data_IF_122726048654
#
_entry.id   IF_122726048654
#
_cell.length_a   1.000
_cell.length_b   1.000
_cell.length_c   1.000
_cell.angle_alpha   90.00
_cell.angle_beta   90.00
_cell.angle_gamma   90.00
#
_symmetry.space_group_name_H-M   'P 1'
#
loop_
_entity.id
_entity.type
_entity.pdbx_description
1 polymer ?
#
# COMPACT_ATOMS: atom_id res chain seq x y z
N UNK A 1 -8.82 -11.45 19.35
CA UNK A 1 -8.53 -10.59 18.30
C UNK A 1 -7.56 -8.71 18.81
N UNK A 2 -8.08 -8.46 19.89
CA UNK A 2 -7.15 -7.09 20.74
C UNK A 2 -5.47 -7.58 20.90
N UNK A 3 -5.00 -9.14 21.35
CA UNK A 3 -3.97 -9.41 21.95
C UNK A 3 -3.11 -9.88 20.75
N UNK A 4 -3.41 -10.32 19.37
CA UNK A 4 -2.94 -10.64 18.53
C UNK A 4 -2.53 -9.00 17.90
N UNK A 5 -3.32 -8.06 17.61
CA UNK A 5 -3.21 -6.85 16.79
C UNK A 5 -2.13 -6.04 17.82
N UNK A 6 -1.68 -6.67 19.56
CA UNK A 6 -1.08 -6.06 19.95
C UNK A 6 0.34 -6.03 19.84
N UNK A 7 0.57 -7.59 19.79
CA UNK A 7 1.62 -8.08 18.94
C UNK A 7 2.29 -8.19 18.12
N UNK A 8 1.19 -7.95 16.79
CA UNK A 8 1.88 -7.39 15.66
C UNK A 8 2.02 -5.71 15.66
N UNK A 9 1.64 -5.29 16.34
CA UNK A 9 1.89 -3.90 16.76
C UNK A 9 3.64 -3.72 17.14
N UNK A 10 3.41 -4.36 18.37
CA UNK A 10 4.61 -4.74 18.93
C UNK A 10 6.30 -4.94 18.39
N UNK A 11 5.87 -6.35 16.89
CA UNK A 11 6.76 -6.92 16.67
C UNK A 11 7.01 -5.75 15.12
N UNK A 12 6.29 -4.71 14.78
CA UNK A 12 6.12 -3.79 13.55
C UNK A 12 7.54 -2.84 14.31
N UNK A 13 7.34 -2.26 15.47
CA UNK A 13 7.81 -1.14 16.08
C UNK A 13 9.25 -1.72 16.96
N UNK A 14 9.54 -2.76 16.84
CA UNK A 14 10.66 -3.42 17.22
C UNK A 14 11.37 -3.80 15.84
N UNK A 15 10.91 -3.88 14.73
CA UNK A 15 11.49 -4.51 13.63
C UNK A 15 12.41 -3.87 12.75
N UNK A 16 13.23 -3.73 12.61
CA UNK A 16 14.22 -2.93 12.05
C UNK A 16 14.10 -2.76 10.23
N UNK A 17 13.17 -3.65 10.08
CA UNK A 17 12.54 -3.38 8.69
C UNK A 17 11.73 -2.08 8.77
N UNK A 18 11.00 -2.14 9.91
CA UNK A 18 9.71 -0.81 9.76
C UNK A 18 10.58 0.60 9.55
N UNK A 19 11.81 1.00 10.42
CA UNK A 19 12.98 1.98 10.68
C UNK A 19 13.81 1.55 9.17
N UNK A 20 14.06 0.58 8.20
CA UNK A 20 14.41 0.66 7.33
C UNK A 20 14.09 1.51 5.78
N UNK A 21 12.67 1.73 5.92
CA UNK A 21 12.35 2.55 4.67
C UNK A 21 12.51 3.64 4.95
N UNK A 22 11.79 4.04 6.34
CA UNK A 22 11.66 5.66 6.55
C UNK A 22 13.66 6.23 6.01
N UNK A 23 14.18 5.17 6.80
CA UNK A 23 15.78 6.03 6.34
C UNK A 23 16.54 5.68 4.97
N UNK A 24 15.92 4.84 4.53
CA UNK A 24 15.71 4.88 2.72
C UNK A 24 14.53 5.95 1.94
N UNK A 25 13.81 6.40 2.53
CA UNK A 25 13.02 7.77 2.33
C UNK A 25 13.94 8.79 2.20
N UNK A 26 14.49 9.22 3.26
CA UNK A 26 15.12 10.24 3.53
C UNK A 26 16.39 10.25 2.93
N UNK A 27 16.82 9.04 2.14
CA UNK A 27 18.19 9.49 1.54
C UNK A 27 17.85 9.45 0.05
N UNK A 28 16.84 8.74 -0.66
CA UNK A 28 16.17 9.30 -2.04
C UNK A 28 15.68 10.90 -1.81
N UNK A 29 15.27 11.51 -0.69
CA UNK A 29 14.99 12.90 -0.62
C UNK A 29 15.82 13.83 -0.73
N UNK A 30 16.98 13.51 0.14
CA UNK A 30 18.07 14.21 0.18
C UNK A 30 19.10 14.16 -1.23
N UNK A 31 18.96 13.25 -2.13
CA UNK A 31 19.39 13.50 -3.42
C UNK A 31 18.44 14.06 -4.22
N UNK A 32 17.04 13.91 -4.32
CA UNK A 32 16.44 15.00 -4.91
C UNK A 32 16.35 16.52 -4.70
N UNK A 33 16.92 16.93 -3.52
CA UNK A 33 16.88 17.99 -3.07
C UNK A 33 18.06 18.71 -3.81
N UNK A 34 19.50 17.84 -4.03
CA UNK A 34 20.59 18.25 -4.49
C UNK A 34 20.55 18.85 -6.27
N UNK A 35 19.29 17.69 -6.80
CA UNK A 35 19.50 18.28 -8.40
C UNK A 35 18.42 18.98 -9.03
N UNK A 36 17.27 19.76 -7.70
CA UNK A 36 16.45 20.63 -8.16
C UNK A 36 16.72 22.19 -7.41
N UNK A 37 16.93 23.15 -8.14
CA UNK A 37 17.06 24.52 -7.38
C UNK A 37 15.67 25.01 -7.94
N UNK A 38 14.86 25.01 -7.75
CA UNK A 38 13.21 25.41 -7.65
C UNK A 38 12.90 27.01 -7.15
N UNK A 39 13.87 28.14 -7.55
CA UNK A 39 13.92 29.49 -7.01
C UNK A 39 12.22 30.23 -7.53
N UNK A 40 11.85 30.26 -7.09
CA UNK A 40 10.34 31.23 -6.91
C UNK A 40 9.47 30.10 -7.29
N UNK A 41 8.75 29.10 -7.39
CA UNK A 41 8.05 28.69 -7.97
C UNK A 41 6.94 27.88 -6.71
N UNK A 42 5.62 27.88 -7.21
CA UNK A 42 4.68 27.82 -6.03
C UNK A 42 4.06 26.52 -6.25
N UNK A 43 4.09 25.78 -5.25
CA UNK A 43 2.84 24.16 -5.86
C UNK A 43 1.58 24.05 -4.49
N UNK A 44 0.98 24.17 -4.77
CA UNK A 44 -0.14 23.71 -3.98
C UNK A 44 0.11 22.57 -3.33
N UNK A 45 -0.42 22.29 -1.86
CA UNK A 45 -0.88 20.68 -0.95
C UNK A 45 -1.49 20.12 -2.37
N UNK A 46 -2.20 20.32 -2.62
CA UNK A 46 -3.29 19.00 -3.69
C UNK A 46 -2.33 18.40 -4.97
N UNK A 47 -0.97 19.41 -5.87
CA UNK A 47 -0.27 19.29 -6.40
C UNK A 47 0.69 18.35 -5.84
N UNK A 48 1.60 18.09 -4.76
CA UNK A 48 2.22 17.51 -4.08
C UNK A 48 1.29 16.06 -3.86
N UNK A 49 -0.03 15.91 -3.36
CA UNK A 49 -0.77 14.83 -3.01
C UNK A 49 -0.68 14.14 -4.41
N UNK A 50 -1.56 15.08 -5.35
CA UNK A 50 -1.31 14.68 -6.89
C UNK A 50 -0.51 13.40 -6.89
N UNK A 51 0.66 14.18 -7.02
CA UNK A 51 2.27 13.70 -7.49
C UNK A 51 2.83 12.23 -6.30
N UNK A 52 1.97 12.57 -4.98
CA UNK A 52 2.46 11.05 -4.43
C UNK A 52 1.48 10.43 -4.98
N UNK A 53 0.09 10.26 -4.95
CA UNK A 53 -0.41 9.28 -5.75
C UNK A 53 -0.50 8.77 -6.72
N UNK A 54 0.54 9.51 -8.39
CA UNK A 54 1.07 9.02 -9.50
C UNK A 54 2.26 8.73 -9.47
N UNK A 55 3.22 9.74 -9.21
CA UNK A 55 4.37 9.73 -10.17
C UNK A 55 5.65 9.55 -8.58
N UNK A 56 5.29 9.56 -7.53
CA UNK A 56 5.82 9.50 -5.96
C UNK A 56 5.33 8.10 -5.46
N UNK A 57 4.01 7.70 -5.86
CA UNK A 57 3.81 5.98 -5.29
C UNK A 57 3.99 5.17 -4.95
N UNK A 58 5.79 5.09 -5.35
CA UNK A 58 6.37 4.14 -5.19
C UNK A 58 7.17 4.76 -3.59
N UNK A 59 6.95 5.61 -3.16
CA UNK A 59 7.32 6.36 -1.68
C UNK A 59 6.46 5.33 -0.35
N UNK A 60 5.54 5.05 -1.39
CA UNK A 60 4.63 4.77 -0.30
C UNK A 60 3.85 3.03 -0.52
N UNK A 61 3.79 2.92 -1.43
CA UNK A 61 4.02 1.25 -1.75
C UNK A 61 4.50 0.52 -1.53
N UNK A 62 6.20 0.65 -1.39
CA UNK A 62 7.07 -0.14 -1.62
C UNK A 62 7.19 -0.27 0.24
N UNK A 63 7.09 0.67 0.99
CA UNK A 63 7.63 0.49 2.55
C UNK A 63 6.00 -0.08 2.76
N UNK A 64 4.86 0.23 2.66
CA UNK A 64 3.65 -0.61 3.30
C UNK A 64 3.90 -2.07 2.53
N UNK A 65 3.58 -2.20 1.14
CA UNK A 65 3.72 -3.92 0.72
C UNK A 65 5.08 -4.57 1.75
N UNK A 66 6.33 -4.09 1.91
CA UNK A 66 7.64 -4.89 2.38
C UNK A 66 7.09 -5.00 3.81
N UNK A 67 7.31 -4.52 4.14
CA UNK A 67 6.65 -4.31 6.03
C UNK A 67 4.97 -5.34 5.83
N UNK A 68 4.08 -5.25 6.08
CA UNK A 68 2.91 -6.29 5.55
C UNK A 68 3.57 -7.66 5.22
N UNK A 69 4.14 -7.48 4.01
CA UNK A 69 5.24 -8.96 4.28
C UNK A 69 6.41 -9.66 4.93
N UNK A 70 6.76 -8.48 5.33
CA UNK A 70 8.06 -9.07 6.83
C UNK A 70 6.73 -9.56 7.89
N UNK A 71 6.15 -8.45 8.31
CA UNK A 71 5.14 -9.27 9.44
C UNK A 71 4.47 -10.55 9.02
N UNK A 72 4.02 -10.95 7.74
CA UNK A 72 3.38 -12.40 7.24
C UNK A 72 4.30 -13.49 7.31
N UNK A 73 5.73 -12.96 7.33
CA UNK A 73 7.30 -13.91 7.63
C UNK A 73 7.24 -14.04 8.46
N UNK A 74 7.50 -13.13 9.38
CA UNK A 74 7.24 -13.15 11.07
C UNK A 74 6.90 -14.62 11.63
N UNK A 75 5.13 -14.39 11.01
CA UNK A 75 4.08 -15.27 11.75
C UNK A 75 5.01 -16.72 11.55
N UNK A 76 4.70 -16.64 9.56
CA UNK A 76 5.01 -18.11 9.31
C UNK A 76 6.04 -18.66 9.84
N UNK A 77 7.69 -18.25 9.75
CA UNK A 77 8.89 -18.88 9.97
C UNK A 77 9.01 -18.86 11.64
N UNK A 78 8.15 -18.31 12.88
CA UNK A 78 8.05 -18.55 14.02
C UNK A 78 6.85 -19.56 14.65
N UNK A 79 6.31 -19.74 13.79
CA UNK A 79 5.07 -20.95 13.96
C UNK A 79 4.39 -20.56 15.02
N UNK A 80 4.19 -19.02 14.57
CA UNK A 80 2.77 -18.35 15.61
C UNK A 80 1.88 -18.70 15.30
N UNK A 81 1.54 -19.18 14.05
CA UNK A 81 -0.10 -19.09 13.85
C UNK A 81 0.01 -20.96 14.69
N UNK A 82 0.62 -21.83 14.90
CA UNK A 82 0.36 -23.21 15.69
C UNK A 82 0.43 -22.78 16.70
N UNK A 83 0.65 -21.88 17.47
CA UNK A 83 0.57 -21.44 18.55
C UNK A 83 -1.55 -21.16 18.99
N UNK A 84 -1.20 -20.39 17.80
CA UNK A 84 -2.46 -19.67 17.82
C UNK A 84 -3.93 -20.33 17.79
N UNK A 85 -3.98 -21.28 16.49
CA UNK A 85 -4.53 -22.20 16.45
C UNK A 85 -5.38 -23.23 17.36
N UNK A 86 -4.66 -23.07 18.65
CA UNK A 86 -5.03 -23.32 19.78
C UNK A 86 -6.08 -22.83 20.74
N UNK A 87 -5.71 -21.47 20.50
CA UNK A 87 -6.41 -20.39 21.28
C UNK A 87 -7.42 -19.35 20.88
N UNK A 88 -7.53 -19.40 19.28
CA UNK A 88 -8.48 -18.38 18.56
C UNK A 88 -9.56 -19.14 17.85
N UNK A 89 -10.71 -18.95 18.36
CA UNK A 89 -12.50 -18.93 18.20
C UNK A 89 -12.47 -19.20 16.61
N UNK A 90 -11.58 -18.74 15.67
CA UNK A 90 -12.07 -18.67 14.43
C UNK A 90 -10.36 -18.38 14.04
N UNK A 91 -10.62 -18.88 12.66
CA UNK A 91 -9.14 -19.24 11.74
C UNK A 91 -8.94 -17.45 11.03
N UNK A 92 -10.63 -16.98 10.32
CA UNK A 92 -10.43 -15.32 10.12
C UNK A 92 -9.50 -14.47 10.53
N UNK A 93 -9.21 -15.10 12.18
CA UNK A 93 -8.99 -13.31 13.00
C UNK A 93 -7.71 -12.93 12.63
N UNK A 94 -6.73 -13.91 12.02
CA UNK A 94 -5.60 -13.37 11.61
C UNK A 94 -5.51 -12.68 10.62
N UNK A 95 -5.85 -13.24 9.35
CA UNK A 95 -5.98 -12.17 8.15
C UNK A 95 -6.59 -11.01 8.60
N UNK A 96 -7.95 -10.59 9.52
CA UNK A 96 -8.47 -9.72 9.68
C UNK A 96 -7.52 -8.79 10.13
N UNK A 97 -6.65 -9.08 11.45
CA UNK A 97 -5.89 -8.63 11.73
C UNK A 97 -5.02 -8.22 11.00
N UNK A 98 -4.24 -8.48 10.45
CA UNK A 98 -3.52 -8.32 9.45
C UNK A 98 -4.04 -7.00 8.82
N UNK A 99 -5.38 -6.98 8.33
CA UNK A 99 -5.53 -6.12 7.51
C UNK A 99 -5.65 -4.43 8.38
N UNK A 100 -5.86 -5.10 9.61
CA UNK A 100 -5.97 -3.67 10.34
C UNK A 100 -4.56 -3.45 10.77
N UNK A 101 -3.89 -4.37 11.07
CA UNK A 101 -2.14 -3.81 11.25
C UNK A 101 -1.72 -3.08 9.65
N UNK A 102 -2.31 -3.35 8.68
CA UNK A 102 -1.88 -3.16 7.46
C UNK A 102 -2.26 -1.44 7.25
N UNK A 103 -3.67 -1.74 7.95
CA UNK A 103 -4.25 0.11 7.78
C UNK A 103 -3.11 1.53 8.56
N UNK A 104 -3.20 0.53 10.14
CA UNK A 104 -2.01 1.23 10.86
C UNK A 104 -0.62 1.28 10.07
N UNK A 105 0.10 0.70 9.83
CA UNK A 105 1.68 0.99 8.43
C UNK A 105 0.87 1.61 7.35
N UNK A 106 -0.18 1.74 6.48
CA UNK A 106 -1.00 2.26 5.47
C UNK A 106 -0.32 4.09 6.41
N UNK A 107 -1.39 4.24 7.14
CA UNK A 107 -1.22 5.72 7.73
C UNK A 107 0.10 6.16 8.08
N UNK A 108 0.90 5.36 9.04
CA UNK A 108 1.88 5.97 9.05
C UNK A 108 2.84 6.56 8.17
N UNK A 109 2.92 5.13 7.14
CA UNK A 109 3.75 5.30 5.74
C UNK A 109 3.13 6.68 5.18
N UNK A 110 1.72 6.88 4.99
CA UNK A 110 0.94 7.94 4.33
C UNK A 110 1.45 9.77 5.32
N UNK A 111 1.19 9.64 6.40
CA UNK A 111 1.93 11.05 6.96
C UNK A 111 3.30 10.74 7.13
N UNK A 112 4.43 9.85 7.16
CA UNK A 112 5.89 10.09 7.12
C UNK A 112 6.28 10.36 5.19
N UNK A 113 5.42 9.85 4.52
CA UNK A 113 6.02 10.17 3.23
C UNK A 113 5.40 11.59 3.23
N UNK A 114 4.27 12.02 3.31
CA UNK A 114 3.57 13.31 3.21
C UNK A 114 4.97 14.53 3.62
N UNK A 115 4.99 14.29 4.94
CA UNK A 115 6.04 15.44 5.87
C UNK A 115 7.40 15.42 5.14
N UNK A 116 7.70 14.17 4.58
CA UNK A 116 8.84 14.37 3.86
C UNK A 116 8.90 14.62 2.45
N UNK A 117 8.06 14.82 1.73
CA UNK A 117 8.03 15.69 0.16
C UNK A 117 7.99 16.59 1.08
N UNK A 118 7.07 16.92 1.64
CA UNK A 118 6.80 18.97 2.00
C UNK A 118 8.05 19.03 2.48
N UNK A 119 9.02 18.75 3.65
CA UNK A 119 9.79 19.47 4.26
C UNK A 119 10.87 19.15 2.59
N UNK A 120 11.15 18.60 1.98
CA UNK A 120 12.17 18.13 0.96
C UNK A 120 11.30 19.55 0.04
N UNK A 121 10.41 19.82 -0.66
CA UNK A 121 10.09 20.37 -1.46
C UNK A 121 10.30 22.25 -0.61
N UNK A 122 9.97 22.10 0.86
CA UNK A 122 10.33 23.89 0.90
C UNK A 122 12.12 24.02 1.42
N UNK A 123 12.62 22.69 1.48
CA UNK A 123 14.36 22.67 1.50
C UNK A 123 14.73 23.09 0.11
N UNK A 124 14.11 22.82 -0.87
CA UNK A 124 14.30 23.26 -2.38
C UNK A 124 13.61 24.41 -2.58
N UNK A 125 13.48 25.23 -1.96
CA UNK A 125 12.81 26.50 -1.96
C UNK A 125 11.35 26.79 -3.13
N UNK A 126 10.64 25.94 -2.75
CA UNK A 126 8.93 26.24 -3.30
C UNK A 126 8.68 26.65 -2.30
N UNK A 127 7.75 27.64 -2.90
CA UNK A 127 6.56 28.24 -1.61
C UNK A 127 5.59 27.01 -1.73
N UNK A 128 4.96 26.45 -0.59
CA UNK A 128 4.13 25.56 -0.11
C UNK A 128 2.67 26.88 0.00
N UNK A 129 1.74 26.66 -0.84
CA UNK A 129 0.38 27.07 -0.68
C UNK A 129 -0.74 25.78 -0.66
N UNK A 130 -1.81 26.30 0.51
CA UNK A 130 -2.76 25.29 0.92
C UNK A 130 -3.76 25.71 -0.58
N UNK A 131 -4.16 24.34 -1.36
CA UNK A 131 -5.03 24.08 -2.09
C UNK A 131 -6.34 24.18 -1.45
N UNK A 132 -7.25 23.51 -2.07
CA UNK A 132 -8.79 23.43 -2.18
C UNK A 132 -8.93 22.57 -0.94
N UNK A 133 -9.27 22.61 0.34
CA UNK A 133 -9.77 21.82 1.28
C UNK A 133 -10.26 20.64 1.00
N UNK A 134 -11.39 20.82 0.32
CA UNK A 134 -12.09 19.66 -0.03
C UNK A 134 -11.54 18.37 -0.92
N UNK A 135 -10.52 19.40 -2.09
CA UNK A 135 -10.15 18.12 -2.95
C UNK A 135 -9.00 17.92 -2.51
N UNK A 136 -8.31 17.95 -1.05
CA UNK A 136 -7.02 17.42 -0.73
C UNK A 136 -7.73 16.69 0.42
N UNK A 137 -8.71 16.62 0.66
CA UNK A 137 -9.65 15.15 1.38
C UNK A 137 -9.78 14.11 1.08
N UNK A 138 -10.74 14.76 -0.23
CA UNK A 138 -10.38 13.64 -1.30
C UNK A 138 -9.71 13.15 -1.96
N UNK A 139 -7.90 13.72 -2.20
CA UNK A 139 -6.92 12.73 -2.35
C UNK A 139 -6.62 12.28 -1.75
N UNK A 140 -7.00 12.56 -0.18
CA UNK A 140 -5.87 12.16 0.47
C UNK A 140 -6.85 10.96 1.34
N UNK A 141 -8.10 10.47 1.58
CA UNK A 141 -9.23 9.40 1.19
C UNK A 141 -8.96 8.33 -0.04
N UNK A 142 -8.44 8.80 -1.08
CA UNK A 142 -8.49 7.97 -2.36
C UNK A 142 -6.93 7.37 -2.30
N UNK A 143 -6.28 8.19 -1.83
CA UNK A 143 -4.74 7.67 -1.55
C UNK A 143 -4.75 6.26 -0.43
N UNK A 144 -5.31 6.65 0.64
CA UNK A 144 -6.08 5.58 1.73
C UNK A 144 -6.15 4.60 1.24
N UNK A 145 -7.48 4.65 0.43
CA UNK A 145 -7.73 3.27 0.09
C UNK A 145 -7.39 2.34 -1.25
N UNK A 146 -6.60 3.13 -2.10
CA UNK A 146 -5.73 2.60 -2.84
C UNK A 146 -4.57 1.54 -2.04
N UNK A 147 -3.66 2.24 -0.82
CA UNK A 147 -2.96 1.61 0.02
C UNK A 147 -3.93 0.82 0.40
N UNK A 148 -5.20 0.62 0.96
CA UNK A 148 -5.70 -0.69 1.83
C UNK A 148 -6.35 -1.42 0.63
N UNK A 149 -6.29 -1.00 -0.62
CA UNK A 149 -6.81 -2.33 -2.01
C UNK A 149 -5.00 -3.19 -1.85
N UNK A 150 -4.87 -2.35 -1.92
CA UNK A 150 -2.73 -2.95 -2.27
C UNK A 150 -2.70 -3.74 -0.66
N UNK A 151 -2.65 -3.79 -0.13
CA UNK A 151 -2.77 -4.12 1.26
C UNK A 151 -3.61 -5.63 1.44
N UNK A 152 -4.75 -5.37 1.08
CA UNK A 152 -5.61 -6.25 0.95
C UNK A 152 -5.26 -7.48 -0.20
N UNK A 153 -5.07 -6.90 -1.28
CA UNK A 153 -4.52 -7.58 -2.66
C UNK A 153 -3.11 -8.29 -1.86
N UNK A 154 -2.17 -7.93 -1.24
CA UNK A 154 -0.86 -8.47 -0.77
C UNK A 154 -1.30 -10.05 0.48
N UNK A 155 -2.36 -9.38 1.04
CA UNK A 155 -2.70 -10.63 1.94
C UNK A 155 -3.25 -11.68 1.11
N UNK A 156 -4.46 -11.21 0.33
CA UNK A 156 -4.81 -12.65 -0.61
C UNK A 156 -3.27 -13.08 -1.32
N UNK A 157 -2.14 -12.76 -1.76
CA UNK A 157 -1.26 -13.19 -2.30
C UNK A 157 -0.95 -14.22 -0.92
N UNK A 158 -0.57 -13.60 -0.05
CA UNK A 158 0.04 -14.67 1.12
C UNK A 158 -0.72 -15.66 1.76
N UNK A 159 -2.29 -15.59 1.97
CA UNK A 159 -3.28 -16.53 2.15
C UNK A 159 -3.08 -17.53 0.87
N UNK A 160 -3.24 -17.33 -0.06
CA UNK A 160 -3.17 -18.42 -1.07
C UNK A 160 -1.98 -18.93 -1.62
N UNK A 161 -0.81 -18.80 -1.29
CA UNK A 161 0.47 -19.00 -1.81
C UNK A 161 1.53 -19.74 -0.69
N UNK A 162 1.22 -19.12 0.64
CA UNK A 162 1.98 -18.90 1.90
C UNK A 162 3.33 -18.89 2.10
N UNK A 163 3.92 -18.22 0.63
CA UNK A 163 5.27 -17.56 0.39
C UNK A 163 6.20 -16.36 0.62
N UNK A 164 6.34 -16.04 1.29
CA UNK A 164 7.09 -14.77 1.30
C UNK A 164 7.69 -14.16 0.28
N UNK A 165 8.70 -15.14 -0.01
CA UNK A 165 9.36 -14.78 -1.11
C UNK A 165 8.34 -14.16 -2.47
N UNK A 166 7.18 -14.88 -2.95
CA UNK A 166 6.38 -14.35 -3.88
C UNK A 166 5.95 -12.97 -3.65
N UNK A 167 5.57 -12.64 -1.88
CA UNK A 167 4.98 -11.69 -1.49
C UNK A 167 6.04 -10.23 -1.94
N UNK A 168 6.97 -10.26 -1.51
CA UNK A 168 8.15 -9.43 -2.09
C UNK A 168 8.74 -9.58 -3.51
N UNK A 169 8.48 -10.17 -4.31
CA UNK A 169 8.17 -10.00 -5.94
C UNK A 169 7.27 -9.42 -5.88
N UNK A 170 6.23 -9.61 -5.57
CA UNK A 170 4.61 -8.88 -5.88
C UNK A 170 4.73 -7.51 -5.19
N UNK A 171 5.30 -7.37 -4.46
CA UNK A 171 5.79 -5.95 -3.87
C UNK A 171 6.19 -4.97 -4.81
N UNK A 172 7.67 -5.35 -5.21
CA UNK A 172 8.34 -4.76 -6.65
C UNK A 172 7.56 -4.63 -7.80
N UNK A 173 6.64 -5.77 -8.05
CA UNK A 173 5.62 -5.61 -9.50
C UNK A 173 4.59 -4.68 -8.98
N UNK A 174 3.72 -4.47 -8.21
CA UNK A 174 2.54 -3.67 -7.94
C UNK A 174 3.46 -2.67 -7.71
N UNK A 175 4.83 -1.76 -7.06
CA UNK A 175 5.43 -0.60 -7.33
C UNK A 175 6.00 -0.02 -9.25
N UNK A 176 5.99 -0.98 -9.56
CA UNK A 176 6.77 -0.65 -10.99
C UNK A 176 5.36 -0.73 -12.05
N UNK A 177 4.34 -1.10 -11.31
CA UNK A 177 3.02 -1.48 -12.17
C UNK A 177 3.22 -2.59 -13.13
N UNK A 178 3.75 -3.46 -13.22
CA UNK A 178 4.31 -4.77 -14.03
C UNK A 178 2.28 -5.24 -13.84
N UNK A 179 2.30 -5.59 -12.40
CA UNK A 179 0.75 -6.31 -12.91
C UNK A 179 -0.32 -6.01 -13.57
N UNK A 180 -0.64 -4.66 -13.04
CA UNK A 180 -1.25 -3.70 -14.27
C UNK A 180 -1.45 -4.41 -15.82
N UNK A 181 -0.02 -3.81 -16.11
CA UNK A 181 0.27 -3.96 -17.39
C UNK A 181 0.65 -5.54 -17.76
N UNK A 182 0.80 -6.29 -17.23
CA UNK A 182 0.70 -7.43 -17.82
C UNK A 182 -0.72 -8.48 -17.81
N UNK A 183 -1.92 -7.63 -16.83
CA UNK A 183 -3.26 -7.70 -17.13
C UNK A 183 -3.73 -6.96 -18.00
N UNK A 184 -3.42 -5.89 -18.45
CA UNK A 184 -3.81 -5.10 -19.65
C UNK A 184 -3.63 -5.93 -20.99
N UNK A 185 -1.88 -6.41 -20.87
CA UNK A 185 -1.45 -7.21 -22.20
C UNK A 185 -2.23 -8.68 -22.34
N UNK A 186 -2.67 -9.14 -21.07
CA UNK A 186 -3.03 -10.55 -21.46
C UNK A 186 -4.44 -10.52 -21.90
N UNK A 187 -5.29 -9.18 -21.22
CA UNK A 187 -6.85 -8.97 -21.96
C UNK A 187 -6.94 -8.47 -23.26
N UNK A 188 -6.12 -7.34 -23.81
CA UNK A 188 -6.08 -6.76 -24.91
C UNK A 188 -5.50 -7.98 -25.98
N UNK A 189 -4.58 -8.94 -25.74
CA UNK A 189 -4.30 -10.38 -26.17
C UNK A 189 -5.84 -11.15 -26.45
N UNK A 190 -6.49 -11.45 -25.53
CA UNK A 190 -7.68 -12.31 -25.74
C UNK A 190 -8.47 -11.43 -26.88
N UNK A 191 -9.24 -9.82 -27.06
CA UNK A 191 -9.64 -9.23 -27.18
C UNK A 191 -8.79 -7.26 -27.17
N UNK A 192 -8.56 -7.47 -28.98
CA UNK A 192 -7.71 -6.16 -28.77
C UNK A 192 -8.73 -5.03 -28.72
N UNK A 193 -10.13 -4.90 -28.96
CA UNK A 193 -10.97 -3.69 -28.56
C UNK A 193 -11.30 -3.97 -27.19
N UNK A 194 -10.61 -4.46 -25.94
CA UNK A 194 -10.93 -4.33 -24.71
C UNK A 194 -10.13 -3.34 -24.30
N UNK A 195 -10.19 -2.21 -23.94
CA UNK A 195 -9.60 -1.27 -23.32
C UNK A 195 -9.79 -1.08 -21.64
N UNK A 196 -9.26 -2.23 -20.43
CA UNK A 196 -9.72 -1.91 -19.27
C UNK A 196 -8.32 -1.28 -18.69
N UNK A 197 -7.98 -0.31 -19.20
CA UNK A 197 -6.79 0.63 -18.72
C UNK A 197 -7.60 1.60 -17.55
N UNK A 198 -8.65 1.72 -17.79
CA UNK A 198 -9.78 2.40 -16.81
C UNK A 198 -10.02 2.19 -15.81
N UNK A 199 -10.15 0.42 -15.53
CA UNK A 199 -10.42 -0.25 -14.81
C UNK A 199 -9.61 -0.82 -13.75
N UNK A 200 -8.30 -0.37 -14.22
CA UNK A 200 -7.31 -0.66 -13.42
C UNK A 200 -6.67 -0.08 -12.03
N UNK A 201 -6.36 -0.59 -10.99
CA UNK A 201 -6.11 0.54 -9.79
C UNK A 201 -5.58 1.52 -10.02
N UNK A 202 -4.42 1.74 -10.71
CA UNK A 202 -3.28 2.76 -10.75
C UNK A 202 -3.58 3.49 -12.05
N UNK A 203 -3.26 3.29 -13.24
CA UNK A 203 -3.62 3.40 -14.19
C UNK A 203 -5.06 4.47 -14.63
N UNK A 204 -5.90 3.61 -13.82
CA UNK A 204 -7.41 4.30 -14.14
C UNK A 204 -7.07 5.55 -13.43
N UNK A 205 -6.73 5.58 -12.17
CA UNK A 205 -6.11 6.73 -11.22
C UNK A 205 -5.70 7.71 -12.13
N UNK A 206 -4.40 7.59 -13.28
CA UNK A 206 -3.80 8.58 -13.96
C UNK A 206 -4.58 9.23 -14.94
N UNK A 207 -5.71 8.43 -15.31
CA UNK A 207 -6.69 8.67 -16.18
C UNK A 207 -7.83 9.59 -16.00
N UNK A 208 -8.42 8.83 -14.79
CA UNK A 208 -9.47 9.72 -14.28
C UNK A 208 -9.64 10.76 -13.03
N UNK A 209 -8.69 10.49 -11.91
CA UNK A 209 -8.21 11.08 -10.97
C UNK A 209 -9.08 10.41 -9.67
N UNK A 210 -8.95 11.71 -8.91
CA UNK A 210 -9.85 10.69 -7.32
C UNK A 210 -11.11 11.51 -7.75
N UNK A 211 -12.36 10.65 -8.62
CA UNK A 211 -13.45 10.69 -9.03
C UNK A 211 -14.61 9.74 -8.32
N UNK A 212 -15.38 9.91 -7.78
CA UNK A 212 -16.54 9.12 -7.61
C UNK A 212 -16.35 7.72 -7.92
N UNK A 213 -16.01 7.13 -9.42
CA UNK A 213 -16.06 5.93 -10.38
C UNK A 213 -14.58 5.54 -9.61
N UNK A 214 -13.65 6.12 -9.79
CA UNK A 214 -12.26 6.20 -8.98
C UNK A 214 -12.51 5.07 -8.04
N UNK A 215 -13.15 6.13 -6.77
CA UNK A 215 -13.23 5.69 -5.46
C UNK A 215 -14.28 4.31 -5.64
N UNK A 216 -15.15 4.11 -6.10
CA UNK A 216 -16.14 3.40 -6.05
C UNK A 216 -15.19 1.63 -6.29
N UNK A 217 -14.86 2.07 -7.67
CA UNK A 217 -13.82 0.94 -8.32
C UNK A 217 -13.11 0.45 -7.07
N UNK A 218 -12.20 1.35 -6.39
CA UNK A 218 -11.02 0.90 -5.66
C UNK A 218 -11.21 -0.05 -4.08
N UNK A 219 -12.79 0.25 -3.63
CA UNK A 219 -13.41 0.08 -2.75
C UNK A 219 -13.96 -1.34 -3.44
N UNK A 220 -14.10 -1.69 -4.99
CA UNK A 220 -15.09 -3.12 -5.33
C UNK A 220 -13.32 -3.90 -4.94
N UNK A 221 -12.23 -3.01 -5.61
CA UNK A 221 -10.90 -4.27 -5.12
C UNK A 221 -10.77 -4.75 -4.09
N UNK A 222 -10.86 -3.52 -3.04
CA UNK A 222 -10.52 -3.76 -1.60
C UNK A 222 -11.36 -4.81 -0.68
N UNK A 223 -13.10 -4.61 -1.52
CA UNK A 223 -13.95 -5.83 -0.79
C UNK A 223 -13.69 -7.29 -1.08
N UNK A 224 -13.50 -7.36 -2.47
CA UNK A 224 -12.99 -8.59 -3.26
C UNK A 224 -11.79 -9.06 -2.20
N UNK A 225 -10.83 -8.40 -2.81
CA UNK A 225 -9.08 -8.55 -2.08
C UNK A 225 -9.25 -9.01 -0.72
N UNK A 226 -10.27 -8.34 0.11
CA UNK A 226 -9.88 -8.44 1.82
C UNK A 226 -10.87 -9.92 1.93
N UNK A 227 -12.10 -9.46 1.12
CA UNK A 227 -13.33 -11.17 0.89
C UNK A 227 -12.15 -12.38 0.80
N UNK A 228 -11.77 -12.35 -0.36
CA UNK A 228 -10.96 -13.29 -0.76
C UNK A 228 -9.97 -14.29 -0.22
N UNK A 229 -9.36 -12.98 0.53
CA UNK A 229 -8.14 -13.40 1.58
C UNK A 229 -8.68 -14.18 2.75
N UNK A 230 -9.60 -13.21 3.89
CA UNK A 230 -10.27 -14.29 4.49
C UNK A 230 -11.21 -15.44 4.36
N UNK A 231 -11.58 -15.44 3.01
CA UNK A 231 -12.48 -16.91 2.72
C UNK A 231 -11.85 -18.05 2.55
N UNK A 232 -10.09 -17.64 2.13
CA UNK A 232 -9.21 -18.25 1.92
C UNK A 232 -8.69 -18.94 3.46
N UNK A 233 -8.29 -17.70 3.87
CA UNK A 233 -8.13 -18.06 5.35
C UNK A 233 -8.82 -19.27 6.19
N UNK A 234 -10.23 -18.79 6.46
CA UNK A 234 -10.68 -19.77 6.58
C UNK A 234 -11.56 -21.25 6.24
N UNK A 235 -11.49 -21.09 5.29
CA UNK A 235 -11.22 -22.67 4.41
C UNK A 235 -10.09 -23.73 4.95
N UNK A 236 -8.66 -22.74 4.96
CA UNK A 236 -7.44 -23.63 5.02
C UNK A 236 -7.54 -24.41 6.20
N UNK A 237 -7.04 -25.99 5.94
CA UNK A 237 -6.61 -26.59 7.30
C UNK A 237 -4.79 -26.01 7.31
N UNK A 238 -4.95 -25.71 8.42
CA UNK A 238 -3.43 -25.62 9.82
C UNK A 238 -3.10 -26.94 8.96
N UNK A 239 -2.07 -27.41 8.45
CA UNK A 239 -1.05 -28.10 8.24
C UNK A 239 -0.45 -28.12 9.46
N UNK A 240 -1.00 -29.28 10.41
CA UNK A 240 0.47 -29.60 11.52
C UNK A 240 1.55 -30.02 11.01
#
# INVERSE_FOLDING_TARGET
MGRILKTDLYRLFRGLAFYFFPAGLLMVLIFSINGQHGVGLTFSVNDILSDLITTMRYLTFIPVCMVVTYLWNAETRYGFLKNLAGNVKGREIPAITKLITGAVVTVIYMVLTFLFVMISQMLAGYKIVLGNPGELLLQVGYWFLICMAVVAFMELIHEATQSSALGYIMSIMIWTGMVEEILIMVVTLINSKWDITEYTLIYGFLIRGADLFSFVRTMIYLVVFAGLAIFIAKKKDVKV
#
